data_IF_595848520128
#
_entry.id   IF_595848520128
#
_cell.length_a   1.000
_cell.length_b   1.000
_cell.length_c   1.000
_cell.angle_alpha   90.00
_cell.angle_beta   90.00
_cell.angle_gamma   90.00
#
_symmetry.space_group_name_H-M   'P 1'
#
loop_
_entity.id
_entity.type
_entity.pdbx_description
1 polymer ?
#
# COMPACT_ATOMS: atom_id res chain seq x y z
N UNK A 1 -34.11 11.72 -11.36
CA UNK A 1 -34.64 12.12 -10.09
C UNK A 1 -33.17 12.82 -9.66
N UNK A 2 -33.50 13.76 -8.93
CA UNK A 2 -31.78 13.96 -8.55
C UNK A 2 -31.34 13.73 -6.84
N UNK A 3 -29.76 13.40 -7.42
CA UNK A 3 -29.26 13.16 -6.42
C UNK A 3 -29.35 13.95 -5.13
N UNK A 4 -29.32 13.44 -3.91
CA UNK A 4 -29.02 14.10 -2.93
C UNK A 4 -27.88 14.11 -2.55
N UNK A 5 -27.45 15.30 -2.17
CA UNK A 5 -25.95 15.86 -1.58
C UNK A 5 -25.70 15.55 -0.10
N UNK A 6 -25.39 14.27 -0.18
CA UNK A 6 -24.87 13.60 1.41
C UNK A 6 -23.59 14.61 2.21
N UNK A 7 -23.77 15.26 2.84
CA UNK A 7 -22.39 15.86 3.75
C UNK A 7 -21.74 14.90 4.29
N UNK A 8 -20.48 15.59 3.55
CA UNK A 8 -18.92 15.27 4.18
C UNK A 8 -19.28 14.81 5.90
N UNK A 9 -19.00 13.58 6.40
CA UNK A 9 -19.01 13.58 7.89
C UNK A 9 -17.34 14.06 8.09
N UNK A 10 -16.98 14.94 8.60
CA UNK A 10 -15.35 15.03 8.93
C UNK A 10 -15.04 13.96 9.89
N UNK A 11 -14.28 13.32 9.18
CA UNK A 11 -13.24 12.01 10.05
C UNK A 11 -12.55 12.70 10.87
N UNK A 12 -12.83 11.88 12.32
CA UNK A 12 -12.96 12.09 13.78
C UNK A 12 -11.02 11.56 14.21
N UNK A 13 -10.37 12.75 13.01
CA UNK A 13 -8.66 12.11 13.37
C UNK A 13 -8.90 13.12 15.47
N UNK A 14 -8.58 11.77 15.58
CA UNK A 14 -8.41 11.88 17.28
C UNK A 14 -7.13 12.02 17.46
N UNK A 15 -6.46 13.46 18.06
CA UNK A 15 -5.49 13.44 18.48
C UNK A 15 -5.33 13.03 20.10
N UNK A 16 -4.39 12.15 19.95
CA UNK A 16 -3.37 11.14 21.43
C UNK A 16 -2.82 11.92 22.31
N UNK A 17 -2.92 13.01 23.00
CA UNK A 17 -1.97 13.83 23.93
C UNK A 17 -1.29 13.06 25.12
N UNK A 18 -0.13 12.95 24.45
CA UNK A 18 0.98 12.24 24.91
C UNK A 18 2.26 13.07 25.34
N UNK A 19 2.78 13.09 26.89
CA UNK A 19 3.85 13.85 26.72
C UNK A 19 4.89 13.51 25.76
N UNK A 20 4.84 14.60 24.89
CA UNK A 20 5.70 14.92 23.77
C UNK A 20 6.29 14.32 22.77
N UNK A 21 5.25 13.60 22.24
CA UNK A 21 5.35 12.60 20.96
C UNK A 21 4.04 12.85 20.14
N UNK A 22 4.31 13.25 18.73
CA UNK A 22 2.83 13.69 18.03
C UNK A 22 2.27 12.03 17.93
N UNK A 23 0.91 12.20 17.98
CA UNK A 23 0.56 10.73 17.43
C UNK A 23 -0.80 10.89 17.00
N UNK A 24 -1.09 10.20 16.00
CA UNK A 24 -2.76 10.52 15.26
C UNK A 24 -2.96 8.97 14.90
N UNK A 25 -4.39 8.40 15.08
CA UNK A 25 -4.96 7.56 14.32
C UNK A 25 -6.28 8.13 13.16
N UNK A 26 -5.93 6.87 12.43
CA UNK A 26 -7.51 6.85 11.57
C UNK A 26 -8.05 5.40 11.85
N UNK A 27 -9.69 5.48 12.03
CA UNK A 27 -10.53 4.08 12.02
C UNK A 27 -11.19 4.17 10.48
N UNK A 28 -10.74 2.25 10.37
CA UNK A 28 -11.13 2.11 9.00
C UNK A 28 -12.94 1.47 9.27
N UNK A 29 -13.27 1.62 8.81
CA UNK A 29 -14.97 1.28 9.74
C UNK A 29 -15.54 0.06 9.15
N UNK A 30 -15.30 -1.35 9.62
CA UNK A 30 -15.67 -2.29 8.51
C UNK A 30 -16.73 -3.33 9.72
N UNK A 31 -17.58 -2.41 10.95
CA UNK A 31 -18.19 -3.37 11.67
C UNK A 31 -17.50 -3.73 12.33
N UNK A 32 -17.38 -5.18 12.73
CA UNK A 32 -16.96 -6.06 13.65
C UNK A 32 -15.50 -6.36 13.18
N UNK A 33 -14.89 -5.94 11.77
CA UNK A 33 -13.42 -6.16 11.36
C UNK A 33 -12.98 -4.57 10.67
N UNK A 34 -13.82 -3.90 11.42
CA UNK A 34 -12.70 -2.33 11.92
C UNK A 34 -11.96 -2.32 12.40
N UNK A 35 -11.00 -1.75 12.36
CA UNK A 35 -9.57 -1.52 13.00
C UNK A 35 -9.13 0.09 12.95
N UNK A 36 -7.77 -0.03 13.83
CA UNK A 36 -7.54 1.25 13.74
C UNK A 36 -6.01 1.79 13.06
N UNK A 37 -5.69 2.68 12.15
CA UNK A 37 -4.68 2.87 11.80
C UNK A 37 -3.45 3.68 13.00
N UNK A 38 -2.99 3.64 13.68
CA UNK A 38 -2.04 4.35 14.29
C UNK A 38 -0.95 5.04 14.31
N UNK A 39 -0.68 6.31 13.93
CA UNK A 39 1.00 6.88 13.74
C UNK A 39 1.76 7.56 14.89
N UNK A 40 2.79 7.59 14.31
CA UNK A 40 3.59 8.25 15.39
C UNK A 40 5.31 7.43 15.39
N UNK A 41 5.84 8.69 15.73
CA UNK A 41 7.06 8.07 16.12
C UNK A 41 7.85 7.89 17.42
N UNK A 42 9.35 7.06 16.96
CA UNK A 42 10.18 6.70 18.23
C UNK A 42 9.10 5.56 19.38
N UNK A 43 7.86 4.75 18.83
CA UNK A 43 7.44 4.21 19.91
C UNK A 43 7.22 2.54 19.59
N UNK A 44 8.16 2.09 18.98
CA UNK A 44 8.13 0.30 18.90
C UNK A 44 7.82 -0.43 19.72
N UNK A 45 8.26 0.30 20.53
CA UNK A 45 7.85 -1.05 22.29
C UNK A 45 6.74 -0.61 22.46
N UNK A 46 6.39 0.40 22.49
CA UNK A 46 4.73 0.53 22.77
C UNK A 46 3.63 -0.04 21.76
N UNK A 47 4.49 0.12 20.47
CA UNK A 47 3.64 -0.82 19.35
C UNK A 47 3.91 -2.56 19.89
N UNK A 48 4.38 -2.62 20.56
CA UNK A 48 4.80 -4.41 20.89
C UNK A 48 3.41 -4.28 22.06
N UNK A 49 3.12 -3.77 23.05
CA UNK A 49 2.29 -3.71 23.73
C UNK A 49 0.96 -3.14 23.11
N UNK A 50 0.90 -2.52 22.61
CA UNK A 50 -0.20 -2.36 22.28
C UNK A 50 -0.74 -3.39 20.85
N UNK A 51 -0.20 -4.28 19.87
CA UNK A 51 -0.22 -5.47 19.61
C UNK A 51 -0.54 -6.97 20.32
N UNK A 52 0.17 -6.59 21.57
CA UNK A 52 -0.73 -7.92 22.15
C UNK A 52 -2.00 -7.24 22.64
N UNK A 53 -2.12 -6.44 23.27
CA UNK A 53 -3.67 -5.68 23.67
C UNK A 53 -4.81 -5.81 22.13
N UNK A 54 -4.00 -5.93 21.19
CA UNK A 54 -5.21 -6.30 19.98
C UNK A 54 -5.85 -7.75 19.76
N UNK A 55 -4.53 -8.58 19.95
CA UNK A 55 -4.35 -9.60 19.70
C UNK A 55 -4.76 -10.79 20.81
N UNK A 56 -4.62 -10.05 21.58
CA UNK A 56 -5.18 -10.81 23.00
C UNK A 56 -4.48 -12.56 22.90
N UNK A 57 -3.44 -12.85 22.28
CA UNK A 57 -2.52 -13.96 22.29
C UNK A 57 -1.74 -13.97 23.18
N UNK A 58 -1.80 -15.55 23.90
CA UNK A 58 -0.49 -16.03 24.46
C UNK A 58 0.98 -16.26 23.59
N UNK A 59 0.64 -16.89 22.69
CA UNK A 59 1.52 -17.26 21.56
C UNK A 59 1.32 -16.06 19.93
N UNK A 60 2.51 -15.36 20.09
CA UNK A 60 3.00 -14.71 18.74
C UNK A 60 3.80 -14.67 17.60
N UNK A 61 3.97 -14.72 16.64
CA UNK A 61 4.68 -14.97 15.50
C UNK A 61 5.22 -13.61 14.77
N UNK A 62 6.44 -13.03 15.37
CA UNK A 62 6.67 -12.10 14.53
C UNK A 62 7.31 -12.48 12.71
N UNK A 63 6.27 -12.36 12.01
CA UNK A 63 7.21 -12.74 10.68
C UNK A 63 7.87 -10.92 10.15
N UNK A 64 9.33 -11.15 9.24
CA UNK A 64 9.99 -10.35 9.31
C UNK A 64 11.18 -10.33 8.41
N UNK A 65 11.84 -9.56 7.86
CA UNK A 65 13.11 -10.14 6.80
C UNK A 65 14.40 -9.37 7.79
N UNK A 66 15.37 -9.69 7.06
CA UNK A 66 16.44 -9.65 8.08
C UNK A 66 17.26 -8.36 8.11
N UNK A 67 17.01 -7.47 7.25
CA UNK A 67 17.37 -6.49 7.87
C UNK A 67 16.66 -5.46 9.02
N UNK A 68 15.25 -5.51 8.90
CA UNK A 68 14.28 -5.05 9.92
C UNK A 68 14.08 -5.64 11.16
N UNK A 69 14.67 -7.59 10.63
CA UNK A 69 14.45 -8.11 12.04
C UNK A 69 15.67 -7.75 13.22
N UNK A 70 16.52 -7.63 12.69
CA UNK A 70 17.94 -7.17 13.65
C UNK A 70 17.62 -5.66 13.84
N UNK A 71 16.88 -4.60 12.91
CA UNK A 71 16.91 -3.00 13.97
C UNK A 71 15.84 -3.01 14.48
N UNK A 72 14.88 -3.53 14.59
CA UNK A 72 13.75 -2.92 15.26
C UNK A 72 13.48 -4.06 15.72
N UNK A 73 12.83 -5.46 15.46
CA UNK A 73 13.03 -7.17 15.78
C UNK A 73 13.01 -6.71 17.26
N UNK A 74 13.78 -6.33 18.15
CA UNK A 74 14.21 -6.48 19.92
C UNK A 74 13.64 -5.62 20.63
N UNK A 75 12.58 -4.15 19.98
CA UNK A 75 11.94 -3.13 20.21
C UNK A 75 10.56 -4.06 20.58
N UNK A 76 10.47 -4.11 19.46
CA UNK A 76 8.76 -4.86 19.17
C UNK A 76 8.26 -6.43 19.82
N UNK A 77 9.62 -7.39 19.99
CA UNK A 77 9.34 -8.28 20.79
C UNK A 77 9.75 -7.89 22.55
N UNK A 78 10.16 -7.01 22.92
CA UNK A 78 10.13 -6.61 24.33
C UNK A 78 8.67 -5.49 24.80
N UNK A 79 8.21 -5.44 23.57
CA UNK A 79 6.46 -4.67 23.90
C UNK A 79 5.79 -6.09 24.26
N UNK A 80 6.00 -6.73 23.20
CA UNK A 80 4.84 -7.83 22.90
C UNK A 80 5.09 -8.53 24.90
N UNK A 81 6.12 -9.17 24.64
CA UNK A 81 6.93 -9.89 26.06
C UNK A 81 6.60 -9.08 27.37
N UNK A 82 6.54 -7.80 27.57
CA UNK A 82 6.22 -7.17 28.55
C UNK A 82 4.43 -7.28 28.71
N UNK A 83 3.48 -7.63 28.26
CA UNK A 83 2.13 -8.09 28.24
C UNK A 83 1.94 -9.53 28.17
N UNK A 84 3.22 -10.37 28.64
CA UNK A 84 3.01 -11.80 28.71
C UNK A 84 2.93 -12.97 27.29
N UNK A 85 3.44 -12.18 26.15
CA UNK A 85 3.53 -12.74 25.08
C UNK A 85 4.67 -13.56 24.96
N UNK A 86 4.68 -15.20 24.74
CA UNK A 86 6.09 -15.56 24.05
C UNK A 86 5.90 -15.35 22.69
N UNK A 87 6.73 -15.03 22.48
CA UNK A 87 7.93 -14.59 21.02
C UNK A 87 8.42 -15.23 20.19
N UNK A 88 7.96 -15.54 18.77
CA UNK A 88 9.04 -16.24 18.07
C UNK A 88 9.21 -15.25 17.18
N UNK A 89 10.31 -15.11 16.37
CA UNK A 89 10.76 -14.17 15.46
C UNK A 89 11.11 -15.12 14.05
N UNK A 90 10.37 -14.92 13.19
CA UNK A 90 10.43 -15.83 11.83
C UNK A 90 10.77 -14.49 11.10
N UNK A 91 12.06 -15.21 10.88
CA UNK A 91 12.85 -14.01 9.34
C UNK A 91 12.64 -15.33 8.21
N UNK A 92 11.94 -14.41 7.09
CA UNK A 92 11.52 -14.62 5.70
C UNK A 92 12.71 -13.99 4.89
N UNK A 93 13.42 -14.61 3.52
CA UNK A 93 14.01 -13.48 3.06
C UNK A 93 13.80 -12.32 2.07
N UNK A 94 14.82 -11.60 1.98
CA UNK A 94 13.83 -10.32 1.29
C UNK A 94 13.68 -10.63 -0.02
N UNK A 95 13.01 -9.88 0.01
CA UNK A 95 12.58 -9.65 -2.30
C UNK A 95 11.58 -10.65 -2.30
N UNK A 96 10.30 -9.56 -3.54
CA UNK A 96 9.09 -10.20 -4.01
C UNK A 96 9.17 -11.35 -3.99
N UNK A 97 10.38 -12.04 -4.97
CA UNK A 97 10.24 -13.33 -4.90
C UNK A 97 10.18 -14.77 -3.73
N UNK A 98 10.19 -14.02 -2.68
CA UNK A 98 9.80 -15.00 -1.15
C UNK A 98 8.56 -14.89 -1.07
N UNK A 99 7.66 -14.10 -1.84
CA UNK A 99 6.59 -14.35 -1.33
C UNK A 99 5.56 -15.63 -2.61
N UNK A 100 6.01 -16.53 -1.95
CA UNK A 100 5.45 -17.50 -2.84
C UNK A 100 4.76 -18.71 -2.00
N UNK A 101 4.21 -19.76 -2.25
CA UNK A 101 3.78 -21.00 -1.55
C UNK A 101 4.87 -21.47 -0.63
N UNK A 102 5.95 -22.10 -1.49
CA UNK A 102 7.20 -22.54 -0.75
C UNK A 102 7.33 -22.34 0.52
N UNK A 103 7.51 -20.52 0.54
CA UNK A 103 7.61 -19.82 1.99
C UNK A 103 6.90 -19.76 2.71
N UNK A 104 5.09 -19.70 1.85
CA UNK A 104 4.15 -19.45 3.13
C UNK A 104 4.28 -21.31 4.09
N UNK A 105 4.59 -22.29 3.07
CA UNK A 105 4.78 -23.79 4.27
C UNK A 105 5.59 -23.78 5.26
N UNK A 106 7.30 -22.93 5.12
CA UNK A 106 8.00 -22.50 5.58
C UNK A 106 7.47 -22.21 7.19
N UNK A 107 6.76 -20.71 6.93
CA UNK A 107 5.52 -20.29 7.91
C UNK A 107 5.16 -20.96 8.36
N UNK A 108 3.87 -22.03 8.07
CA UNK A 108 3.58 -22.99 8.82
C UNK A 108 3.86 -23.77 8.93
N UNK A 109 5.09 -24.83 9.32
CA UNK A 109 6.23 -25.26 9.68
C UNK A 109 6.31 -24.86 10.99
N UNK A 110 7.22 -23.64 11.27
CA UNK A 110 7.20 -22.59 12.17
C UNK A 110 6.46 -22.19 12.75
N UNK A 111 5.03 -22.40 12.89
CA UNK A 111 3.94 -21.96 13.46
C UNK A 111 3.71 -23.06 14.76
N UNK A 112 3.57 -24.76 13.46
CA UNK A 112 3.51 -25.54 14.39
C UNK A 112 5.11 -25.68 15.34
N UNK A 113 5.94 -25.45 14.63
CA UNK A 113 7.31 -25.77 16.18
C UNK A 113 7.25 -25.12 17.30
N UNK A 114 6.31 -23.74 16.85
CA UNK A 114 6.33 -22.86 18.56
C UNK A 114 5.22 -22.98 19.06
N UNK A 115 4.18 -24.35 18.52
CA UNK A 115 2.96 -24.15 19.51
C UNK A 115 2.09 -24.00 19.20
N UNK A 116 1.90 -23.27 18.39
CA UNK A 116 0.59 -22.05 17.76
C UNK A 116 -0.46 -22.75 17.13
N UNK A 117 -1.34 -21.97 18.05
CA UNK A 117 -2.99 -22.95 18.04
C UNK A 117 -3.70 -21.38 17.49
N UNK A 118 -5.10 -21.85 17.47
CA UNK A 118 -6.20 -20.57 17.40
C UNK A 118 -6.00 -19.25 17.95
N UNK A 119 -5.99 -19.47 18.95
CA UNK A 119 -5.55 -18.62 20.50
C UNK A 119 -4.65 -17.86 19.87
N UNK A 120 -3.60 -18.02 19.05
CA UNK A 120 -2.08 -17.50 18.52
C UNK A 120 -2.42 -16.71 18.37
N UNK A 121 -1.42 -15.63 17.39
CA UNK A 121 -1.64 -14.18 16.69
C UNK A 121 -0.21 -14.18 15.80
N UNK A 122 -0.55 -13.26 14.69
CA UNK A 122 1.12 -13.39 13.97
C UNK A 122 0.75 -11.77 13.97
N UNK A 123 1.89 -11.08 14.07
CA UNK A 123 3.03 -9.35 13.78
C UNK A 123 3.22 -9.76 12.63
N UNK A 124 2.84 -8.95 11.52
CA UNK A 124 3.68 -8.39 10.68
C UNK A 124 4.72 -7.11 10.36
N UNK A 125 6.09 -7.36 10.40
CA UNK A 125 6.70 -6.56 10.60
C UNK A 125 7.96 -6.02 9.89
N UNK A 126 7.58 -4.81 8.65
CA UNK A 126 8.47 -5.10 7.40
C UNK A 126 7.72 -4.47 5.97
N UNK A 127 7.92 -4.48 4.82
CA UNK A 127 7.52 -4.07 3.90
C UNK A 127 6.47 -4.98 3.09
N UNK A 128 6.02 -4.85 2.10
CA UNK A 128 4.85 -5.49 1.46
C UNK A 128 5.08 -6.83 1.62
N UNK A 129 6.36 -7.04 1.61
CA UNK A 129 6.63 -8.73 1.47
C UNK A 129 6.52 -9.60 3.09
N UNK A 130 6.77 -8.68 4.04
CA UNK A 130 6.47 -9.43 5.44
C UNK A 130 4.25 -9.13 5.74
N UNK A 131 4.19 -7.78 5.43
CA UNK A 131 2.77 -7.92 5.41
C UNK A 131 1.64 -8.81 4.50
N UNK A 132 1.75 -8.88 3.58
CA UNK A 132 1.31 -9.58 2.50
C UNK A 132 1.48 -11.68 2.67
N UNK A 133 2.48 -11.92 2.99
CA UNK A 133 3.06 -13.05 3.10
C UNK A 133 2.74 -13.53 4.67
N UNK A 134 2.65 -12.58 5.74
CA UNK A 134 2.39 -12.75 6.87
C UNK A 134 1.05 -13.07 7.42
N UNK A 135 0.03 -11.76 6.47
CA UNK A 135 -0.95 -11.51 6.83
C UNK A 135 -1.53 -13.01 5.91
N UNK A 136 -1.33 -13.52 4.86
CA UNK A 136 -2.01 -14.78 4.35
C UNK A 136 -1.86 -16.10 5.04
N UNK A 137 -0.58 -16.07 5.56
CA UNK A 137 -0.30 -17.21 6.78
C UNK A 137 -1.06 -17.47 7.92
N UNK A 138 -1.81 -15.92 8.54
CA UNK A 138 -2.73 -15.91 9.32
C UNK A 138 -3.80 -16.03 8.98
N UNK A 139 -4.10 -15.59 7.62
CA UNK A 139 -5.37 -15.84 7.48
C UNK A 139 -5.99 -17.76 6.75
N UNK A 140 -5.05 -17.58 6.40
CA UNK A 140 -4.58 -19.47 6.32
C UNK A 140 -4.68 -20.30 7.39
N UNK A 141 -3.92 -20.18 8.27
CA UNK A 141 -3.40 -21.44 9.27
C UNK A 141 -4.32 -21.54 10.08
N UNK A 142 -5.18 -22.64 10.54
CA UNK A 142 -6.06 -23.06 11.18
C UNK A 142 -7.27 -22.63 10.66
N UNK A 143 -7.24 -21.94 9.87
CA UNK A 143 -8.82 -21.64 9.23
C UNK A 143 -8.66 -19.86 9.52
N UNK A 144 -7.62 -19.30 10.18
CA UNK A 144 -7.45 -17.62 10.43
C UNK A 144 -7.64 -18.01 11.79
N UNK A 145 -6.32 -17.26 12.06
CA UNK A 145 -6.36 -16.30 13.39
C UNK A 145 -5.83 -14.82 13.46
N UNK A 146 -5.50 -14.47 14.39
CA UNK A 146 -5.67 -12.74 14.55
C UNK A 146 -4.20 -11.99 14.14
N UNK A 147 -4.04 -11.20 12.88
CA UNK A 147 -3.11 -10.53 12.81
C UNK A 147 -2.85 -8.80 13.19
N UNK A 148 -1.81 -8.56 13.05
CA UNK A 148 -1.43 -7.04 12.96
C UNK A 148 -0.71 -6.74 11.99
N UNK A 149 -0.60 -5.32 11.37
CA UNK A 149 0.58 -4.85 10.84
C UNK A 149 1.10 -3.61 11.27
N UNK A 150 2.95 -3.98 11.04
CA UNK A 150 3.78 -3.09 11.56
C UNK A 150 4.46 -2.61 10.43
N UNK A 151 3.86 -1.72 9.44
CA UNK A 151 4.97 -1.56 8.37
C UNK A 151 6.15 -0.36 8.61
N UNK A 152 7.03 -0.60 7.68
CA UNK A 152 8.55 0.02 7.90
C UNK A 152 9.08 0.27 6.97
N UNK A 153 8.22 0.58 5.69
CA UNK A 153 8.28 1.61 4.46
C UNK A 153 7.04 2.32 4.33
N UNK A 154 7.60 2.93 3.01
CA UNK A 154 6.24 4.18 2.92
C UNK A 154 5.31 3.47 2.10
N UNK A 155 5.86 2.75 1.05
CA UNK A 155 4.70 1.91 0.13
C UNK A 155 3.66 1.21 1.33
N UNK A 156 3.90 0.19 2.61
CA UNK A 156 3.60 -0.24 3.09
C UNK A 156 2.24 0.31 4.10
N UNK A 157 2.92 1.75 4.29
CA UNK A 157 2.35 2.61 5.45
C UNK A 157 0.74 3.22 4.69
N UNK A 158 1.19 3.67 3.28
CA UNK A 158 0.33 4.29 2.71
C UNK A 158 -0.76 3.53 2.26
N UNK A 159 -0.29 1.89 1.44
CA UNK A 159 -0.97 1.07 0.35
C UNK A 159 -1.13 0.03 1.11
N UNK A 160 0.04 -0.99 1.15
CA UNK A 160 -0.01 -2.78 1.58
C UNK A 160 -1.00 -3.33 2.61
N UNK A 161 -0.20 -2.24 3.74
CA UNK A 161 -0.95 -2.96 4.91
C UNK A 161 -2.58 -2.54 5.44
N UNK A 162 -3.10 -1.36 4.78
CA UNK A 162 -4.53 -0.84 4.71
C UNK A 162 -5.43 -1.52 3.59
N UNK A 163 -6.63 -1.94 3.99
CA UNK A 163 -7.69 -2.78 3.17
C UNK A 163 -7.34 -4.47 3.26
N UNK A 164 -6.80 -5.48 4.22
CA UNK A 164 -7.10 -6.53 3.89
C UNK A 164 -6.42 -7.34 2.96
N UNK A 165 -5.83 -6.87 1.80
CA UNK A 165 -5.42 -7.84 1.00
C UNK A 165 -4.23 -8.63 1.10
N UNK A 166 -4.14 -10.10 1.65
CA UNK A 166 -3.20 -10.95 1.65
C UNK A 166 -2.63 -11.45 0.57
N UNK A 167 -1.46 -12.13 0.58
CA UNK A 167 -1.49 -12.97 -0.78
C UNK A 167 0.15 -13.21 -0.96
N UNK A 168 0.11 -14.53 -1.95
CA UNK A 168 1.47 -14.52 -2.58
C UNK A 168 1.58 -14.76 -4.37
N UNK A 169 2.68 -14.35 -4.75
CA UNK A 169 2.83 -14.93 -6.06
C UNK A 169 3.00 -16.21 -6.88
N UNK A 170 2.65 -16.54 -8.05
CA UNK A 170 2.78 -17.69 -8.39
C UNK A 170 3.37 -17.12 -9.78
N UNK A 171 3.92 -18.47 -10.27
CA UNK A 171 4.72 -17.91 -11.82
C UNK A 171 4.23 -17.81 -12.75
N UNK A 172 2.50 -17.53 -12.82
CA UNK A 172 1.73 -16.63 -13.82
C UNK A 172 1.95 -15.34 -13.58
N UNK A 173 1.99 -15.03 -12.21
CA UNK A 173 1.78 -13.69 -11.93
C UNK A 173 1.65 -13.13 -10.38
N UNK A 174 1.89 -12.05 -10.10
CA UNK A 174 1.85 -11.22 -8.74
C UNK A 174 0.43 -11.44 -8.48
N UNK A 175 0.42 -11.65 -6.57
CA UNK A 175 -1.05 -11.74 -5.67
C UNK A 175 -2.30 -12.44 -6.18
N UNK A 176 -1.65 -13.59 -7.26
CA UNK A 176 -2.52 -14.52 -7.99
C UNK A 176 -3.14 -14.94 -6.39
N UNK A 177 -2.79 -15.29 -5.45
CA UNK A 177 -3.38 -16.38 -4.42
C UNK A 177 -3.58 -15.13 -3.57
N UNK A 178 -4.38 -15.82 -2.42
CA UNK A 178 -4.70 -14.72 -1.22
C UNK A 178 -6.12 -14.84 -0.62
N UNK A 179 -5.94 -13.90 0.44
CA UNK A 179 -7.39 -13.74 1.12
C UNK A 179 -7.52 -12.16 1.52
N UNK A 180 -8.90 -11.92 1.58
CA UNK A 180 -8.99 -10.36 2.23
C UNK A 180 -9.35 -10.72 3.89
N UNK A 181 -7.99 -10.40 4.66
CA UNK A 181 -8.37 -10.94 5.96
C UNK A 181 -7.85 -9.44 6.56
N UNK A 182 -8.94 -8.96 7.63
CA UNK A 182 -8.65 -7.52 7.65
C UNK A 182 -7.57 -7.59 9.56
N UNK A 183 -6.45 -7.09 9.59
CA UNK A 183 -5.81 -6.71 10.90
C UNK A 183 -6.41 -6.28 12.02
N UNK A 184 -6.18 -6.77 13.06
CA UNK A 184 -6.51 -6.15 14.25
C UNK A 184 -6.11 -4.67 14.73
N UNK A 185 -5.27 -4.23 13.81
CA UNK A 185 -4.60 -3.35 13.73
C UNK A 185 -3.50 -2.44 12.85
N UNK A 186 -3.11 -1.58 12.64
CA UNK A 186 -2.24 -0.89 11.86
C UNK A 186 -1.47 -0.09 12.89
N UNK A 187 -0.37 -0.36 12.88
CA UNK A 187 0.61 0.54 13.72
C UNK A 187 1.76 1.29 13.28
N UNK A 188 2.23 2.39 13.24
CA UNK A 188 3.34 2.89 12.58
C UNK A 188 4.28 3.50 13.08
N UNK A 189 5.28 3.37 12.68
CA UNK A 189 6.26 4.32 13.17
C UNK A 189 7.18 4.81 12.60
N UNK A 190 7.08 6.35 11.88
CA UNK A 190 7.61 6.84 11.17
C UNK A 190 9.19 6.92 11.14
N UNK A 191 10.07 6.64 12.53
CA UNK A 191 10.79 6.20 12.73
C UNK A 191 12.13 5.36 11.77
N UNK A 192 11.03 4.18 11.50
CA UNK A 192 11.64 3.24 11.22
C UNK A 192 11.96 3.87 9.19
N UNK A 193 11.70 4.41 9.05
CA UNK A 193 12.00 5.26 7.60
C UNK A 193 13.40 5.93 7.71
N UNK A 194 13.90 6.11 8.71
CA UNK A 194 15.22 6.59 8.60
C UNK A 194 16.15 5.32 8.19
N UNK A 195 15.74 4.11 8.44
CA UNK A 195 16.77 3.36 7.15
C UNK A 195 15.96 2.88 6.18
N UNK A 196 15.34 3.33 5.86
CA UNK A 196 14.40 2.92 4.19
C UNK A 196 15.53 3.98 3.34
N UNK A 197 16.34 3.28 1.95
CA UNK A 197 17.20 4.07 1.41
C UNK A 197 15.93 5.13 0.29
N UNK A 198 16.77 5.76 0.26
CA UNK A 198 16.08 7.55 -0.22
C UNK A 198 14.96 7.06 -1.77
N UNK A 199 16.07 6.14 -2.61
CA UNK A 199 15.02 5.54 -3.47
C UNK A 199 13.11 4.93 -3.32
N UNK A 200 13.53 4.25 -2.06
CA UNK A 200 12.36 3.31 -1.71
C UNK A 200 11.36 3.92 -0.86
N UNK A 201 12.21 5.10 -0.26
CA UNK A 201 10.98 6.65 -0.22
C UNK A 201 10.27 6.92 -0.86
N UNK A 202 11.54 7.34 -1.91
CA UNK A 202 10.65 7.76 -3.69
C UNK A 202 9.72 7.51 -3.91
N UNK A 203 9.48 5.56 -3.94
CA UNK A 203 8.70 4.79 -4.95
C UNK A 203 7.53 4.64 -3.64
N UNK A 204 7.74 4.35 -2.17
CA UNK A 204 6.59 4.78 -1.65
C UNK A 204 5.74 5.74 -1.61
N UNK A 205 5.94 7.14 -1.64
CA UNK A 205 5.87 8.84 -2.06
C UNK A 205 5.01 8.42 -3.49
N UNK A 206 5.41 7.34 -4.56
CA UNK A 206 4.53 7.49 -5.63
C UNK A 206 2.86 7.55 -5.50
N UNK A 207 2.65 6.17 -4.17
CA UNK A 207 1.35 5.81 -3.71
C UNK A 207 0.75 7.18 -3.27
N UNK A 208 1.49 7.95 -2.14
CA UNK A 208 0.79 8.91 -1.68
C UNK A 208 0.65 9.78 -2.61
N UNK A 209 1.93 10.19 -3.39
CA UNK A 209 0.70 11.25 -4.56
C UNK A 209 -0.42 10.81 -5.58
N UNK A 210 -0.37 9.52 -5.54
CA UNK A 210 -1.73 8.85 -6.46
C UNK A 210 -2.84 9.26 -5.65
N UNK A 211 -2.80 9.05 -4.73
CA UNK A 211 -3.95 9.40 -3.32
C UNK A 211 -4.71 10.19 -3.56
N UNK A 212 -3.57 11.47 -3.35
CA UNK A 212 -3.64 12.94 -3.58
C UNK A 212 -4.28 13.12 -5.08
N UNK A 213 -3.96 12.80 -5.96
CA UNK A 213 -4.43 12.95 -7.36
C UNK A 213 -5.34 12.64 -7.72
N UNK A 214 -6.01 11.50 -7.02
CA UNK A 214 -7.01 10.69 -7.07
C UNK A 214 -8.31 11.19 -6.56
N UNK A 215 -7.90 11.85 -5.34
CA UNK A 215 -9.32 12.23 -3.94
C UNK A 215 -8.83 13.37 -3.25
N UNK A 216 -7.58 13.95 -3.18
CA UNK A 216 -7.39 15.14 -2.34
C UNK A 216 -6.53 16.21 -3.40
N UNK A 217 -7.47 16.92 -3.39
CA UNK A 217 -6.85 18.41 -4.07
C UNK A 217 -5.87 18.86 -3.54
N UNK A 218 -5.99 19.20 -2.01
CA UNK A 218 -5.59 20.46 -0.85
C UNK A 218 -4.45 19.36 -0.53
N UNK A 219 -4.35 17.91 -0.39
CA UNK A 219 -3.09 17.60 -0.20
C UNK A 219 -2.59 17.06 -1.41
N UNK A 220 -2.67 17.12 -2.38
CA UNK A 220 -1.77 17.48 -3.68
C UNK A 220 -1.36 19.14 -4.02
N UNK A 221 -1.79 19.99 -3.78
CA UNK A 221 -1.55 20.91 -3.93
C UNK A 221 -0.21 21.33 -2.76
N UNK A 222 -0.24 20.91 -1.33
CA UNK A 222 0.07 20.81 -0.74
C UNK A 222 1.34 19.93 -0.63
N UNK A 223 1.45 18.66 -1.12
CA UNK A 223 2.71 17.97 -1.44
C UNK A 223 3.30 18.49 -2.26
N UNK A 224 2.76 19.46 -3.59
CA UNK A 224 3.56 19.91 -4.68
C UNK A 224 5.03 20.70 -3.81
N UNK A 225 4.76 21.74 -2.72
CA UNK A 225 5.76 22.24 -2.58
C UNK A 225 6.43 21.74 -0.81
N UNK A 226 5.67 20.01 -0.77
CA UNK A 226 6.55 19.75 0.68
C UNK A 226 6.98 18.35 0.40
N UNK A 227 6.94 17.49 -0.82
CA UNK A 227 7.61 16.39 -1.38
C UNK A 227 8.95 16.19 -1.24
N UNK A 228 10.07 17.36 -1.22
CA UNK A 228 11.40 16.96 -0.95
C UNK A 228 11.52 16.79 0.99
N UNK A 229 10.52 17.96 1.25
CA UNK A 229 10.68 17.58 2.53
C UNK A 229 10.38 16.19 3.31
N UNK A 230 9.15 15.73 2.86
CA UNK A 230 8.97 14.73 3.07
C UNK A 230 9.51 13.39 2.63
N UNK A 231 10.46 13.16 1.50
CA UNK A 231 11.82 12.86 1.57
C UNK A 231 13.20 12.59 2.56
N UNK A 232 13.25 13.61 2.93
CA UNK A 232 13.80 14.39 3.95
C UNK A 232 13.51 13.53 5.24
N UNK A 233 12.14 12.83 5.63
CA UNK A 233 11.65 12.24 6.67
C UNK A 233 11.59 13.45 8.12
N UNK A 234 11.26 14.89 7.12
CA UNK A 234 10.80 15.94 8.66
C UNK A 234 9.19 15.74 8.76
N UNK A 235 9.25 15.16 10.26
CA UNK A 235 8.03 14.62 11.26
C UNK A 235 6.66 15.36 10.89
N UNK A 236 7.15 16.85 10.93
CA UNK A 236 5.74 17.85 10.70
C UNK A 236 5.41 17.48 9.43
N UNK A 237 6.17 16.90 8.44
CA UNK A 237 5.45 16.55 7.01
C UNK A 237 5.10 15.55 6.81
N UNK A 238 5.96 14.04 7.52
CA UNK A 238 5.80 13.09 7.16
C UNK A 238 4.08 12.63 7.85
N UNK A 239 4.00 12.76 8.99
CA UNK A 239 3.23 12.65 9.89
C UNK A 239 1.21 13.04 9.24
N UNK A 240 1.47 14.29 8.85
CA UNK A 240 0.22 14.65 8.22
C UNK A 240 -0.42 14.10 6.33
N UNK A 241 1.08 13.83 6.02
CA UNK A 241 0.87 13.27 5.03
C UNK A 241 0.51 11.82 4.95
N UNK A 242 1.00 11.19 5.67
CA UNK A 242 0.82 9.69 6.20
C UNK A 242 -0.76 9.82 6.73
N UNK A 243 -1.26 10.28 7.61
CA UNK A 243 -2.38 10.32 8.01
C UNK A 243 -3.68 10.87 7.32
N UNK A 244 -3.35 11.60 6.14
CA UNK A 244 -4.11 12.16 4.74
C UNK A 244 -4.45 10.77 3.64
N UNK A 245 -2.96 10.22 3.74
CA UNK A 245 -2.65 8.83 2.69
C UNK A 245 -4.05 7.96 2.92
N UNK A 246 -3.60 7.24 4.61
CA UNK A 246 -4.37 6.76 5.25
C UNK A 246 -5.84 6.80 5.56
N UNK A 247 -6.37 7.71 5.67
CA UNK A 247 -7.64 8.43 5.11
C UNK A 247 -8.53 7.87 3.92
N UNK A 248 -8.10 8.75 3.49
CA UNK A 248 -8.00 8.36 1.85
C UNK A 248 -8.20 7.01 1.75
N UNK A 249 -7.20 5.84 1.89
CA UNK A 249 -7.04 4.58 1.56
C UNK A 249 -8.46 3.95 2.38
N UNK A 250 -8.44 4.23 3.75
CA UNK A 250 -9.63 3.69 4.67
C UNK A 250 -10.64 4.02 4.25
N UNK A 251 -11.22 5.01 3.88
CA UNK A 251 -12.40 5.63 3.13
C UNK A 251 -13.46 4.63 1.97
N UNK A 252 -11.81 4.61 0.74
CA UNK A 252 -12.03 3.99 -0.10
C UNK A 252 -12.55 2.42 0.27
N UNK A 253 -11.65 1.75 1.36
CA UNK A 253 -12.09 0.16 1.66
C UNK A 253 -13.32 0.16 2.45
N UNK A 254 -13.59 0.93 3.00
CA UNK A 254 -14.85 1.42 3.91
C UNK A 254 -16.09 1.28 3.09
N UNK A 255 -15.94 2.11 1.85
CA UNK A 255 -17.05 1.57 0.87
C UNK A 255 -17.15 1.02 -0.49
N UNK A 256 -15.83 0.32 -0.45
CA UNK A 256 -15.85 -0.73 -1.40
C UNK A 256 -14.66 -2.31 -0.75
N UNK A 257 -14.72 -2.70 -0.18
CA UNK A 257 -13.76 -3.61 0.56
C UNK A 257 -13.16 -4.84 -0.71
N UNK A 258 -14.11 -5.41 -1.16
CA UNK A 258 -13.56 -6.52 -2.40
C UNK A 258 -13.33 -5.87 -3.58
N UNK A 259 -13.23 -4.64 -3.70
CA UNK A 259 -12.66 -4.15 -5.10
C UNK A 259 -13.60 -4.20 -6.39
N UNK A 260 -15.21 -4.42 -5.96
CA UNK A 260 -16.03 -4.06 -6.81
C UNK A 260 -16.01 -3.23 -7.76
N UNK A 261 -15.93 -1.81 -7.44
CA UNK A 261 -16.26 -0.71 -8.13
C UNK A 261 -14.91 0.26 -7.88
N UNK A 262 -15.64 0.92 -6.58
CA UNK A 262 -14.73 2.43 -6.40
C UNK A 262 -13.11 1.89 -6.07
N UNK A 263 -12.84 1.02 -5.37
CA UNK A 263 -11.47 0.87 -5.32
C UNK A 263 -10.63 0.52 -6.19
N UNK A 264 -11.23 0.17 -7.65
CA UNK A 264 -10.70 0.36 -8.62
C UNK A 264 -10.07 1.74 -8.99
N UNK A 265 -10.36 2.94 -8.71
CA UNK A 265 -9.91 4.19 -8.77
C UNK A 265 -8.28 4.13 -8.43
N UNK A 266 -7.73 2.92 -7.16
CA UNK A 266 -6.56 2.95 -6.44
C UNK A 266 -5.44 2.20 -7.46
N UNK A 267 -6.59 2.26 -8.64
CA UNK A 267 -5.38 1.76 -10.12
C UNK A 267 -5.23 2.87 -11.20
N UNK A 268 -5.27 3.94 -10.67
CA UNK A 268 -4.77 5.19 -11.36
C UNK A 268 -3.18 4.98 -11.76
N UNK A 269 -2.74 4.95 -13.40
CA UNK A 269 -1.49 4.77 -13.24
C UNK A 269 -0.89 3.31 -13.81
N UNK A 270 -2.10 2.44 -12.63
CA UNK A 270 -1.60 1.12 -12.75
C UNK A 270 -1.54 -0.04 -13.91
N UNK A 271 -2.27 0.28 -15.14
CA UNK A 271 -2.21 -0.16 -16.59
C UNK A 271 -1.16 0.04 -16.62
N UNK A 272 -0.57 0.65 -17.33
CA UNK A 272 0.44 0.93 -17.66
C UNK A 272 2.47 0.63 -16.85
N UNK A 273 1.69 0.68 -15.66
CA UNK A 273 3.26 0.07 -14.55
C UNK A 273 3.02 -1.25 -14.96
N UNK A 274 1.92 -2.13 -14.63
CA UNK A 274 1.96 -3.20 -14.70
C UNK A 274 2.52 -4.02 -16.20
N UNK A 275 2.12 -3.38 -17.46
CA UNK A 275 3.21 -3.54 -18.90
C UNK A 275 4.70 -3.49 -18.30
N UNK A 276 5.06 -1.97 -17.61
CA UNK A 276 6.32 -2.31 -17.42
C UNK A 276 7.33 -3.10 -16.55
N UNK A 277 6.35 -2.95 -15.60
CA UNK A 277 7.27 -3.93 -14.70
C UNK A 277 7.07 -5.36 -15.47
N UNK A 278 6.24 -5.86 -15.59
CA UNK A 278 6.14 -7.25 -16.89
C UNK A 278 7.36 -7.68 -17.75
N UNK A 279 7.59 -6.39 -18.46
CA UNK A 279 8.69 -6.02 -20.12
C UNK A 279 10.52 -5.80 -18.78
N UNK A 280 10.51 -5.81 -17.81
CA UNK A 280 11.25 -5.51 -16.79
C UNK A 280 11.89 -6.86 -15.84
N UNK A 281 11.01 -8.15 -16.39
CA UNK A 281 10.94 -9.32 -15.29
C UNK A 281 10.87 -9.10 -14.25
N UNK A 282 10.15 -8.18 -13.72
CA UNK A 282 10.03 -7.27 -11.80
C UNK A 282 11.41 -7.02 -11.05
N UNK A 283 12.48 -7.20 -12.29
CA UNK A 283 13.41 -6.50 -12.28
C UNK A 283 14.36 -5.18 -12.42
N UNK A 284 14.99 -4.44 -11.26
CA UNK A 284 15.79 -2.82 -11.33
C UNK A 284 15.09 -1.89 -11.22
N UNK A 285 13.84 -1.98 -11.54
CA UNK A 285 12.32 -0.77 -11.68
C UNK A 285 11.59 -1.17 -9.99
N UNK A 286 11.67 -0.30 -9.14
CA UNK A 286 10.58 -0.28 -8.13
C UNK A 286 9.13 -0.33 -8.77
N UNK A 287 7.99 -0.79 -7.89
CA UNK A 287 6.70 -0.96 -7.93
C UNK A 287 6.46 0.80 -8.09
N UNK A 288 6.72 1.81 -7.34
CA UNK A 288 6.43 2.85 -7.37
C UNK A 288 7.44 3.83 -8.22
N UNK A 289 8.06 3.38 -8.90
CA UNK A 289 8.74 4.00 -10.03
C UNK A 289 8.14 3.65 -11.30
N UNK A 290 7.21 2.59 -11.45
CA UNK A 290 6.45 2.19 -12.62
C UNK A 290 5.29 3.04 -12.41
N UNK A 291 4.39 2.78 -11.37
CA UNK A 291 3.44 3.64 -11.13
C UNK A 291 3.23 4.97 -11.26
N UNK A 292 4.89 5.73 -10.72
CA UNK A 292 5.18 7.34 -11.33
C UNK A 292 4.75 7.25 -12.76
N UNK A 293 5.59 6.82 -13.82
CA UNK A 293 5.66 6.68 -15.35
C UNK A 293 3.81 6.97 -15.88
N UNK A 294 3.15 5.68 -15.10
CA UNK A 294 1.71 4.97 -15.49
C UNK A 294 0.87 6.59 -14.53
N UNK A 295 1.29 7.31 -13.99
CA UNK A 295 0.71 8.13 -13.36
C UNK A 295 0.89 9.24 -14.70
N UNK A 296 1.64 9.72 -14.93
CA UNK A 296 2.21 10.87 -16.03
C UNK A 296 1.57 10.32 -17.46
N UNK A 297 1.75 9.10 -17.91
CA UNK A 297 0.57 9.00 -18.91
C UNK A 297 -0.43 8.66 -18.53
N UNK A 298 -1.46 8.50 -17.58
CA UNK A 298 -2.50 8.56 -17.21
C UNK A 298 -3.67 9.39 -17.00
N UNK A 299 -2.62 10.86 -16.74
CA UNK A 299 -3.08 12.48 -16.50
C UNK A 299 -2.65 12.40 -17.84
N UNK A 300 -2.27 12.68 -18.82
CA UNK A 300 -1.93 12.45 -20.33
C UNK A 300 -3.25 11.92 -20.85
N UNK A 301 -3.41 11.07 -20.47
CA UNK A 301 -5.30 9.89 -21.45
C UNK A 301 -6.25 10.95 -21.32
N UNK A 302 -6.17 11.13 -19.75
CA UNK A 302 -7.55 11.82 -19.27
C UNK A 302 -7.76 13.25 -20.17
N UNK A 303 -6.65 14.31 -20.39
CA UNK A 303 -6.46 15.89 -20.81
C UNK A 303 -6.55 15.02 -22.43
N UNK A 304 -6.51 14.09 -23.53
CA UNK A 304 -6.61 13.78 -24.66
C UNK A 304 -7.85 13.54 -24.85
N UNK A 305 -8.44 12.42 -23.96
CA UNK A 305 -10.07 12.29 -23.91
C UNK A 305 -10.86 13.18 -23.60
N UNK A 306 -10.18 14.24 -22.98
CA UNK A 306 -11.72 15.44 -22.42
C UNK A 306 -11.57 15.40 -20.95
N UNK A 307 -11.73 14.46 -20.24
CA UNK A 307 -11.79 14.21 -18.72
C UNK A 307 -10.80 15.21 -17.62
N UNK A 308 -9.66 15.45 -18.25
CA UNK A 308 -8.98 16.42 -17.45
C UNK A 308 -8.72 17.68 -17.69
N UNK A 309 -8.72 19.17 -17.27
CA UNK A 309 -8.12 19.95 -17.92
C UNK A 309 -6.72 19.90 -18.24
N UNK A 310 -6.14 20.89 -19.09
CA UNK A 310 -5.40 21.06 -20.13
C UNK A 310 -3.98 21.56 -18.43
N UNK A 311 -2.95 20.63 -18.37
CA UNK A 311 -2.27 21.21 -17.66
C UNK A 311 -1.83 19.76 -16.54
N UNK A 312 -2.68 19.55 -16.18
CA UNK A 312 -3.01 18.38 -14.92
C UNK A 312 -1.89 17.10 -15.00
N UNK A 313 -1.42 16.81 -16.70
CA UNK A 313 -0.34 16.16 -16.68
C UNK A 313 1.52 16.92 -16.11
N UNK A 314 1.06 18.29 -16.41
CA UNK A 314 2.46 18.80 -16.16
C UNK A 314 2.77 18.48 -14.78
N UNK A 315 1.59 18.95 -14.06
CA UNK A 315 1.62 19.11 -12.40
C UNK A 315 1.96 18.14 -11.45
N UNK A 316 1.24 16.70 -12.13
CA UNK A 316 1.67 15.20 -11.81
C UNK A 316 3.38 14.73 -12.30
N UNK A 317 3.65 15.42 -13.39
CA UNK A 317 5.09 14.74 -13.74
C UNK A 317 5.72 15.89 -12.82
N UNK A 318 5.98 17.00 -12.45
CA UNK A 318 6.60 18.15 -11.66
C UNK A 318 6.94 17.59 -10.41
N UNK A 319 5.66 17.21 -9.75
CA UNK A 319 5.77 16.77 -7.90
C UNK A 319 6.38 14.88 -8.27
N UNK A 320 6.39 14.35 -9.17
CA UNK A 320 6.70 13.07 -9.67
C UNK A 320 8.48 13.24 -9.71
N UNK A 321 8.91 14.18 -10.64
CA UNK A 321 10.03 14.77 -11.01
C UNK A 321 10.86 15.31 -10.03
N UNK A 322 10.16 15.92 -8.92
CA UNK A 322 10.77 16.91 -7.58
C UNK A 322 10.96 15.18 -6.80
N UNK A 323 10.47 14.30 -6.20
CA UNK A 323 10.31 13.07 -5.78
C UNK A 323 11.60 12.70 -6.45
N UNK A 324 12.25 12.55 -7.55
CA UNK A 324 13.06 11.89 -8.17
C UNK A 324 12.58 10.67 -8.73
N UNK A 325 11.64 10.73 -9.04
CA UNK A 325 10.71 9.52 -9.92
C UNK A 325 11.00 9.59 -11.14
N UNK A 326 10.98 8.56 -11.65
CA UNK A 326 11.12 8.41 -13.12
C UNK A 326 9.37 8.78 -14.01
N UNK A 327 9.81 9.43 -14.97
CA UNK A 327 8.76 10.15 -15.60
C UNK A 327 8.05 9.80 -17.16
N UNK A 328 9.52 9.18 -17.30
CA UNK A 328 9.43 8.73 -19.06
C UNK A 328 9.30 7.34 -19.32
N UNK A 329 7.85 6.65 -20.23
CA UNK A 329 8.19 5.52 -20.16
C UNK A 329 9.35 4.94 -20.82
N UNK A 330 9.85 3.87 -20.64
CA UNK A 330 10.90 2.86 -21.48
C UNK A 330 10.96 2.81 -23.03
N UNK A 331 11.54 3.35 -23.52
CA UNK A 331 11.69 2.92 -25.03
C UNK A 331 11.79 1.17 -25.55
N UNK A 332 10.24 1.25 -25.60
CA UNK A 332 10.03 -0.35 -26.65
C UNK A 332 8.57 -0.26 -27.37
N UNK A 333 9.01 -1.07 -28.34
CA UNK A 333 7.57 -1.02 -29.51
C UNK A 333 6.20 -0.75 -28.42
N UNK A 334 5.32 0.18 -29.09
CA UNK A 334 4.30 -0.23 -28.80
C UNK A 334 3.30 -1.60 -28.60
N UNK A 335 3.87 -2.44 -29.23
CA UNK A 335 3.01 -4.00 -29.72
C UNK A 335 3.46 -4.85 -28.71
N UNK A 336 4.84 -4.49 -27.54
CA UNK A 336 4.60 -4.86 -26.75
C UNK A 336 4.20 -4.26 -25.39
N UNK A 337 3.75 -3.43 -25.16
CA UNK A 337 2.79 -2.64 -24.37
C UNK A 337 1.34 -3.01 -24.69
N UNK A 338 0.97 -3.05 -25.77
CA UNK A 338 -0.21 -3.18 -26.00
C UNK A 338 -0.66 -4.95 -25.87
N UNK A 339 0.66 -6.34 -25.92
CA UNK A 339 0.22 -6.90 -25.53
C UNK A 339 0.58 -7.50 -23.94
N UNK A 340 1.30 -6.74 -23.84
CA UNK A 340 1.20 -6.32 -21.47
C UNK A 340 -0.12 -6.36 -21.29
N UNK A 341 -0.74 -5.13 -21.78
CA UNK A 341 -2.19 -4.77 -21.02
C UNK A 341 -3.46 -5.55 -21.69
N UNK A 342 -2.91 -5.78 -23.10
CA UNK A 342 -4.48 -7.39 -23.55
C UNK A 342 -4.06 -8.40 -22.94
N UNK A 343 -3.09 -9.00 -22.14
CA UNK A 343 -3.16 -10.53 -20.57
C UNK A 343 -4.34 -10.43 -19.98
N UNK A 344 -4.69 -8.90 -19.43
CA UNK A 344 -5.72 -8.74 -18.29
C UNK A 344 -7.24 -8.77 -18.81
N UNK A 345 -7.05 -8.94 -20.32
CA UNK A 345 -8.56 -8.79 -21.18
C UNK A 345 -9.45 -9.90 -21.30
N UNK A 346 -8.59 -11.29 -21.42
CA UNK A 346 -9.21 -12.54 -21.72
C UNK A 346 -10.23 -13.15 -20.52
N UNK A 347 -10.18 -12.27 -19.80
CA UNK A 347 -11.27 -12.67 -18.34
C UNK A 347 -12.63 -11.87 -18.23
N UNK A 348 -12.73 -10.23 -19.23
CA UNK A 348 -13.97 -9.46 -18.69
C UNK A 348 -14.26 -8.72 -20.17
N UNK A 349 -14.31 -9.55 -21.10
CA UNK A 349 -15.68 -8.79 -22.32
C UNK A 349 -14.77 -8.04 -23.30
N UNK A 350 -12.88 -7.65 -22.91
CA UNK A 350 -12.35 -7.19 -24.01
C UNK A 350 -12.20 -5.91 -23.93
N UNK A 351 -12.75 -5.27 -22.79
CA UNK A 351 -12.40 -3.57 -22.30
C UNK A 351 -11.98 -3.63 -21.10
N UNK A 352 -10.82 -2.87 -20.47
CA UNK A 352 -10.28 -2.18 -19.04
C UNK A 352 -11.07 -1.07 -18.43
N UNK A 353 -11.18 -1.44 -17.14
CA UNK A 353 -11.41 -0.24 -16.39
C UNK A 353 -10.27 0.34 -16.32
N UNK A 354 -9.97 1.81 -17.06
CA UNK A 354 -9.24 2.72 -17.35
C UNK A 354 -9.39 3.74 -16.39
N UNK A 355 -8.58 3.80 -15.15
CA UNK A 355 -8.80 5.50 -14.20
C UNK A 355 -8.36 6.40 -15.04
N UNK A 356 -9.27 7.82 -15.06
CA UNK A 356 -8.71 8.73 -15.46
C UNK A 356 -8.85 10.28 -15.04
N UNK A 357 -8.55 11.02 -14.25
CA UNK A 357 -8.66 12.33 -13.86
C UNK A 357 -10.24 13.01 -14.44
N UNK A 358 -10.73 13.57 -13.98
CA UNK A 358 -11.33 14.63 -14.03
C UNK A 358 -11.08 15.62 -13.78
N UNK A 359 -9.80 16.00 -12.78
CA UNK A 359 -8.85 17.02 -12.35
C UNK A 359 -8.18 16.77 -11.17
N UNK A 360 -7.18 17.26 -10.56
CA UNK A 360 -6.51 16.43 -9.42
C UNK A 360 -7.58 16.64 -8.41
N UNK A 361 -7.17 15.71 -7.43
CA UNK A 361 -8.53 15.48 -6.67
C UNK A 361 -9.63 14.30 -6.74
N UNK A 362 -9.96 14.40 -8.28
CA UNK A 362 -11.41 13.82 -8.56
C UNK A 362 -10.63 13.08 -10.00
N UNK A 363 -11.47 11.70 -9.73
CA UNK A 363 -11.19 10.69 -10.56
C UNK A 363 -12.15 9.94 -10.86
N UNK A 364 -12.09 9.12 -11.75
CA UNK A 364 -13.39 7.96 -12.63
C UNK A 364 -12.83 7.48 -13.20
N UNK A 365 -13.68 6.05 -13.41
CA UNK A 365 -13.47 4.89 -14.23
C UNK A 365 -14.33 5.05 -15.60
N UNK A 366 -13.16 4.98 -17.35
CA UNK A 366 -13.76 4.43 -18.42
C UNK A 366 -13.53 2.98 -19.18
N UNK A 367 -14.09 2.45 -19.58
CA UNK A 367 -14.20 1.54 -19.93
C UNK A 367 -13.64 1.39 -21.40
N UNK A 368 -12.14 0.86 -21.64
CA UNK A 368 -11.14 1.12 -23.16
C UNK A 368 -10.54 -0.05 -23.55
N UNK A 369 -10.83 -0.32 -24.73
CA UNK A 369 -9.96 -0.89 -25.03
C UNK A 369 -8.24 -0.87 -25.41
N UNK A 370 -7.51 -1.89 -25.43
CA UNK A 370 -5.90 -1.98 -25.12
C UNK A 370 -5.21 -0.58 -26.21
N UNK A 371 -6.07 -0.55 -27.50
CA UNK A 371 -5.99 0.03 -28.69
C UNK A 371 -6.30 1.94 -28.42
N UNK A 372 -7.56 1.92 -27.29
CA UNK A 372 -7.56 3.43 -27.12
C UNK A 372 -6.97 3.59 -26.14
N UNK A 373 -6.34 2.58 -25.14
CA UNK A 373 -5.72 3.20 -24.13
C UNK A 373 -3.98 3.48 -24.91
N UNK A 374 -3.79 2.89 -25.73
CA UNK A 374 -2.29 3.21 -26.20
C UNK A 374 -2.88 3.77 -28.03
N UNK A 375 -3.51 4.67 -28.49
CA UNK A 375 -3.70 4.88 -29.91
C UNK A 375 -2.33 4.54 -30.66
N UNK A 376 -3.09 4.39 -31.94
CA UNK A 376 -1.66 4.27 -33.40
C UNK A 376 -0.57 5.12 -33.41
N UNK A 377 -0.40 6.20 -33.14
CA UNK A 377 0.05 7.06 -33.00
C UNK A 377 0.88 7.86 -31.58
N UNK A 378 0.68 6.70 -30.56
CA UNK A 378 1.13 6.63 -29.58
C UNK A 378 2.88 6.12 -29.74
N UNK A 379 3.64 6.63 -29.11
CA UNK A 379 5.27 6.79 -28.75
C UNK A 379 5.53 6.94 -27.01
N UNK A 380 6.28 5.99 -26.89
CA UNK A 380 7.20 5.89 -25.32
C UNK A 380 7.85 7.11 -24.91
#
# INVERSE_FOLDING_TARGET
MPARQRTQKKSTAGRLKGKGRMRTSVSVDLGERGYDVELGSDWLETIGRRAADRLQAERVAIVTVPSVARRYGPLLTRGLTARGAKVERIVVPDGDATKNLKQLGVLYDRFLDHDMDRSSGVVTLGGGVAGDLGGFAAASFLRGIPFVQVPTTVLAMVDASIGGKTGVNLAQGKNLVGAFHQPKGVFMDIATLRSLPRRERAAGAAELIKHAAIWDADLFDWLEHRIEDFLELKPSVVLPALERSCAIKGEVVERDEREGDLRRLLNFGHTLAHAIEKHAGYKGMLHGEAVAIGMVFAAQRSEELGFAPAGTRDRIEKVLARAGLPTRVPNRPRSAYLSAIAVDKKKRGGKIHFVVLEGIGKSGTVALTAREILPAGWRP
#
